data_IF_431209815223
#
_entry.id   IF_431209815223
#
_cell.length_a   1.000
_cell.length_b   1.000
_cell.length_c   1.000
_cell.angle_alpha   90.00
_cell.angle_beta   90.00
_cell.angle_gamma   90.00
#
_symmetry.space_group_name_H-M   'P 1'
#
loop_
_entity.id
_entity.type
_entity.pdbx_description
1 polymer ?
#
# COMPACT_ATOMS: atom_id res chain seq x y z
N UNK A 1 -22.67 -34.18 -16.02
CA UNK A 1 -21.91 -34.25 -17.90
C UNK A 1 -21.70 -32.45 -17.89
N UNK A 2 -20.46 -32.89 -18.43
CA UNK A 2 -20.03 -31.22 -18.68
C UNK A 2 -20.10 -31.14 -19.99
N UNK A 3 -20.71 -29.94 -20.47
CA UNK A 3 -21.61 -29.47 -21.71
C UNK A 3 -21.03 -28.37 -22.08
N UNK A 4 -20.34 -27.72 -22.71
CA UNK A 4 -19.98 -26.85 -23.17
C UNK A 4 -21.33 -26.10 -24.22
N UNK A 5 -21.70 -24.85 -23.62
CA UNK A 5 -22.83 -23.73 -24.39
C UNK A 5 -21.55 -22.95 -24.90
N UNK A 6 -21.96 -23.07 -26.00
CA UNK A 6 -20.69 -22.11 -27.47
C UNK A 6 -22.31 -21.13 -28.31
N UNK A 7 -21.67 -19.93 -28.29
CA UNK A 7 -22.92 -19.09 -28.66
C UNK A 7 -21.66 -18.26 -30.35
N UNK A 8 -22.37 -17.97 -31.36
CA UNK A 8 -21.75 -17.78 -31.96
C UNK A 8 -22.24 -15.90 -32.55
N UNK A 9 -22.81 -15.48 -31.68
CA UNK A 9 -23.18 -14.19 -31.37
C UNK A 9 -22.49 -13.35 -29.97
N UNK A 10 -22.89 -12.10 -29.68
CA UNK A 10 -22.72 -11.70 -28.67
C UNK A 10 -24.00 -12.02 -27.72
N UNK A 11 -23.72 -11.70 -26.70
CA UNK A 11 -24.50 -12.17 -25.87
C UNK A 11 -25.16 -10.94 -25.02
N UNK A 12 -26.41 -10.66 -24.96
CA UNK A 12 -26.98 -9.34 -24.22
C UNK A 12 -28.02 -10.08 -23.22
N UNK A 13 -27.74 -9.87 -22.26
CA UNK A 13 -28.60 -10.36 -20.71
C UNK A 13 -29.57 -9.16 -20.69
N UNK A 14 -30.50 -8.75 -20.52
CA UNK A 14 -31.50 -7.15 -20.86
C UNK A 14 -32.12 -7.90 -19.29
N UNK A 15 -32.65 -6.60 -18.81
CA UNK A 15 -33.14 -6.49 -17.34
C UNK A 15 -34.35 -7.20 -17.30
N UNK A 16 -34.78 -7.82 -16.00
CA UNK A 16 -35.83 -8.72 -15.83
C UNK A 16 -35.41 -10.10 -16.64
N UNK A 17 -34.67 -10.77 -16.98
CA UNK A 17 -34.34 -12.19 -17.69
C UNK A 17 -33.82 -12.92 -16.34
N UNK A 18 -34.63 -13.92 -16.05
CA UNK A 18 -33.99 -15.24 -15.46
C UNK A 18 -32.80 -15.39 -15.37
N UNK A 19 -31.72 -15.52 -14.48
CA UNK A 19 -31.01 -16.23 -14.64
C UNK A 19 -30.47 -17.22 -15.79
N UNK A 20 -29.30 -17.09 -16.47
CA UNK A 20 -28.13 -18.01 -16.94
C UNK A 20 -27.82 -19.35 -15.79
N UNK A 21 -28.77 -20.36 -15.50
CA UNK A 21 -28.14 -21.42 -14.66
C UNK A 21 -27.34 -22.05 -15.30
N UNK A 22 -25.78 -22.21 -15.49
CA UNK A 22 -25.13 -22.98 -15.95
C UNK A 22 -25.03 -24.28 -15.89
N UNK A 23 -25.45 -24.45 -14.48
CA UNK A 23 -25.80 -25.76 -13.68
C UNK A 23 -24.09 -26.74 -13.62
N UNK A 24 -23.06 -26.17 -13.71
CA UNK A 24 -21.63 -25.97 -13.39
C UNK A 24 -21.25 -26.53 -15.27
N UNK A 25 -21.77 -26.01 -16.18
CA UNK A 25 -21.46 -25.99 -18.01
C UNK A 25 -20.69 -24.78 -17.68
N UNK A 26 -19.47 -24.54 -19.06
CA UNK A 26 -18.68 -23.47 -19.03
C UNK A 26 -19.54 -22.81 -19.99
N UNK A 27 -19.78 -21.68 -19.95
CA UNK A 27 -20.37 -20.55 -21.38
C UNK A 27 -19.37 -19.87 -22.23
N UNK A 28 -18.92 -20.56 -23.17
CA UNK A 28 -17.77 -19.93 -24.28
C UNK A 28 -18.62 -19.23 -25.29
N UNK A 29 -17.87 -17.55 -25.17
CA UNK A 29 -18.61 -16.80 -25.94
C UNK A 29 -17.33 -16.42 -26.71
N UNK A 30 -16.38 -17.32 -27.40
CA UNK A 30 -14.76 -16.77 -27.65
C UNK A 30 -14.84 -15.51 -28.58
N UNK A 31 -14.28 -14.70 -28.95
CA UNK A 31 -13.92 -13.24 -29.64
C UNK A 31 -15.51 -12.35 -29.79
N UNK A 32 -16.10 -12.44 -28.48
CA UNK A 32 -17.30 -11.62 -28.34
C UNK A 32 -17.78 -11.50 -27.08
N UNK A 33 -18.18 -9.93 -26.54
CA UNK A 33 -18.67 -9.54 -25.34
C UNK A 33 -19.59 -10.20 -25.04
N UNK A 34 -19.99 -10.37 -23.66
CA UNK A 34 -21.14 -10.45 -22.83
C UNK A 34 -21.45 -9.23 -22.25
N UNK A 35 -22.48 -8.97 -22.73
CA UNK A 35 -23.18 -7.85 -22.19
C UNK A 35 -24.51 -7.71 -21.27
N UNK A 36 -24.13 -7.71 -19.90
CA UNK A 36 -24.71 -8.14 -18.44
C UNK A 36 -25.57 -6.59 -18.53
N UNK A 37 -26.92 -6.44 -19.15
CA UNK A 37 -27.49 -5.28 -18.11
C UNK A 37 -28.39 -5.18 -17.71
N UNK A 38 -28.71 -5.66 -16.51
CA UNK A 38 -29.38 -5.94 -15.25
C UNK A 38 -29.34 -5.15 -13.39
N UNK A 39 -30.35 -5.09 -13.59
CA UNK A 39 -30.86 -4.67 -12.08
C UNK A 39 -31.08 -5.60 -11.23
N UNK A 40 -30.67 -6.76 -10.77
CA UNK A 40 -30.98 -8.12 -10.02
C UNK A 40 -30.73 -9.15 -11.01
N UNK A 41 -29.46 -9.14 -11.25
CA UNK A 41 -28.77 -10.17 -11.58
C UNK A 41 -27.85 -11.22 -11.12
N UNK A 42 -28.12 -12.64 -10.56
CA UNK A 42 -27.26 -13.06 -9.49
C UNK A 42 -26.74 -14.51 -11.03
N UNK A 43 -25.74 -14.35 -11.39
CA UNK A 43 -25.12 -15.35 -12.05
C UNK A 43 -24.02 -16.35 -10.84
N UNK A 44 -24.72 -17.70 -10.73
CA UNK A 44 -23.55 -18.57 -9.60
C UNK A 44 -23.11 -20.20 -10.33
N UNK A 45 -21.99 -20.28 -10.21
CA UNK A 45 -21.17 -21.34 -10.53
C UNK A 45 -21.10 -21.67 -12.17
N UNK A 46 -20.15 -20.89 -12.91
CA UNK A 46 -19.80 -21.49 -13.95
C UNK A 46 -18.42 -20.61 -14.36
N UNK A 47 -17.98 -20.89 -15.42
CA UNK A 47 -16.82 -19.89 -16.37
C UNK A 47 -17.09 -19.28 -17.12
N UNK A 48 -16.83 -18.16 -17.26
CA UNK A 48 -16.53 -17.43 -18.45
C UNK A 48 -15.32 -16.78 -19.24
N UNK A 49 -16.09 -17.30 -20.47
CA UNK A 49 -14.69 -16.87 -21.14
C UNK A 49 -14.96 -15.94 -22.33
N UNK A 50 -14.40 -14.78 -22.18
CA UNK A 50 -14.69 -13.60 -23.40
C UNK A 50 -14.91 -12.53 -22.75
N UNK A 51 -14.58 -11.69 -23.18
CA UNK A 51 -14.33 -9.95 -22.34
C UNK A 51 -16.14 -9.25 -21.94
N UNK A 52 -16.29 -9.47 -20.92
CA UNK A 52 -17.15 -9.27 -20.24
C UNK A 52 -17.38 -7.81 -19.51
N UNK A 53 -18.41 -7.62 -19.74
CA UNK A 53 -19.02 -5.80 -19.70
C UNK A 53 -20.39 -6.09 -18.52
N UNK A 54 -20.31 -5.67 -17.62
CA UNK A 54 -21.24 -5.83 -16.53
C UNK A 54 -22.16 -4.22 -16.13
N UNK A 55 -22.80 -3.83 -17.11
CA UNK A 55 -23.71 -2.57 -16.45
C UNK A 55 -24.65 -2.74 -16.18
N UNK A 56 -24.55 -1.55 -14.97
CA UNK A 56 -26.38 -2.17 -14.44
C UNK A 56 -26.58 -0.40 -13.16
N UNK A 57 -27.80 -0.50 -13.13
CA UNK A 57 -27.64 0.62 -11.96
C UNK A 57 -28.71 0.51 -10.72
N UNK A 58 -28.39 -1.06 -10.17
CA UNK A 58 -28.89 -1.76 -9.44
C UNK A 58 -27.93 -2.00 -8.44
N UNK A 59 -28.54 -2.41 -6.83
CA UNK A 59 -27.91 -2.28 -5.96
C UNK A 59 -26.97 -3.77 -5.18
N UNK A 60 -27.93 -4.78 -6.18
CA UNK A 60 -27.73 -6.22 -5.32
C UNK A 60 -27.19 -7.16 -6.26
N UNK A 61 -26.46 -6.82 -7.00
CA UNK A 61 -25.92 -8.19 -8.38
C UNK A 61 -24.72 -8.91 -7.95
N UNK A 62 -24.97 -9.94 -7.50
CA UNK A 62 -23.89 -10.76 -7.16
C UNK A 62 -23.45 -11.85 -8.07
N UNK A 63 -22.26 -12.00 -8.05
CA UNK A 63 -21.07 -12.73 -9.10
C UNK A 63 -20.74 -13.80 -8.04
N UNK A 64 -21.15 -15.16 -8.33
CA UNK A 64 -20.50 -16.15 -6.74
C UNK A 64 -20.06 -17.09 -7.49
N UNK A 65 -18.61 -17.95 -7.86
CA UNK A 65 -18.09 -18.55 -7.69
C UNK A 65 -18.10 -18.90 -9.20
N UNK A 66 -17.74 -17.69 -10.13
CA UNK A 66 -17.89 -17.37 -11.41
C UNK A 66 -16.34 -17.18 -12.15
N UNK A 67 -15.52 -18.41 -12.21
CA UNK A 67 -14.24 -17.95 -12.69
C UNK A 67 -14.26 -17.19 -14.18
N UNK A 68 -13.43 -15.64 -14.19
CA UNK A 68 -13.39 -14.94 -15.52
C UNK A 68 -12.05 -15.14 -16.07
N UNK A 69 -12.08 -16.13 -16.85
CA UNK A 69 -11.18 -16.53 -17.76
C UNK A 69 -10.76 -15.31 -18.77
N UNK A 70 -11.10 -14.14 -18.77
CA UNK A 70 -10.79 -12.80 -19.71
C UNK A 70 -11.01 -11.51 -18.51
N UNK A 71 -11.09 -10.43 -19.20
CA UNK A 71 -11.28 -9.02 -19.03
C UNK A 71 -12.74 -8.68 -18.48
N UNK A 72 -12.71 -7.86 -17.03
CA UNK A 72 -14.05 -7.83 -16.27
C UNK A 72 -13.77 -6.32 -16.56
N UNK A 73 -14.62 -5.79 -17.28
CA UNK A 73 -15.03 -3.96 -17.32
C UNK A 73 -16.10 -4.00 -16.25
N UNK A 74 -16.53 -3.03 -15.52
CA UNK A 74 -17.06 -2.56 -14.30
C UNK A 74 -17.73 -1.49 -14.18
N UNK A 75 -18.72 -0.94 -14.77
CA UNK A 75 -19.26 0.60 -14.29
C UNK A 75 -20.38 0.59 -13.87
N UNK A 76 -20.50 0.09 -13.01
CA UNK A 76 -21.52 0.16 -11.55
C UNK A 76 -21.20 0.25 -10.47
N UNK A 77 -22.56 0.67 -9.18
CA UNK A 77 -22.23 0.67 -8.54
C UNK A 77 -22.83 -0.52 -7.38
N UNK A 78 -21.63 -0.70 -6.42
CA UNK A 78 -22.47 -1.58 -5.33
C UNK A 78 -22.90 -3.54 -5.13
N UNK A 79 -21.78 -3.81 -6.25
CA UNK A 79 -21.62 -5.09 -6.81
C UNK A 79 -20.73 -6.01 -6.26
N UNK A 80 -20.93 -7.31 -5.77
CA UNK A 80 -20.21 -7.77 -4.92
C UNK A 80 -19.50 -9.63 -6.67
N UNK A 81 -18.40 -9.74 -6.58
CA UNK A 81 -17.42 -10.41 -7.44
C UNK A 81 -16.44 -10.86 -6.15
N UNK A 82 -16.95 -12.34 -6.28
CA UNK A 82 -16.46 -13.58 -5.32
C UNK A 82 -15.89 -15.16 -6.47
N UNK A 83 -14.79 -14.93 -6.34
CA UNK A 83 -14.47 -15.67 -7.73
C UNK A 83 -13.51 -16.65 -7.48
N UNK A 84 -12.66 -17.62 -7.74
CA UNK A 84 -11.66 -18.48 -7.92
C UNK A 84 -10.14 -17.56 -8.45
N UNK A 85 -10.91 -16.96 -9.76
CA UNK A 85 -9.64 -16.19 -10.31
C UNK A 85 -10.19 -15.26 -11.03
N UNK A 86 -9.51 -14.24 -11.30
CA UNK A 86 -9.58 -13.16 -12.22
C UNK A 86 -8.30 -13.02 -13.20
N UNK A 87 -8.87 -12.57 -14.37
CA UNK A 87 -7.42 -12.05 -15.47
C UNK A 87 -7.74 -10.80 -15.24
N UNK A 88 -8.28 -9.93 -15.50
CA UNK A 88 -7.89 -8.78 -15.41
C UNK A 88 -9.31 -8.38 -14.96
N UNK A 89 -8.97 -6.65 -14.43
CA UNK A 89 -10.40 -5.62 -13.62
C UNK A 89 -10.23 -4.19 -13.85
N UNK A 90 -11.07 -3.94 -15.20
CA UNK A 90 -10.98 -2.29 -15.46
C UNK A 90 -11.96 -1.85 -14.48
N UNK A 91 -12.00 -1.33 -13.37
CA UNK A 91 -13.14 -0.68 -12.42
C UNK A 91 -13.41 0.78 -13.03
N UNK A 92 -14.12 1.57 -13.57
CA UNK A 92 -14.11 2.44 -15.20
C UNK A 92 -15.17 3.65 -13.79
N UNK A 93 -16.03 3.11 -13.34
CA UNK A 93 -16.84 3.78 -12.27
C UNK A 93 -17.94 3.14 -11.38
N UNK A 94 -17.85 3.47 -10.03
CA UNK A 94 -18.75 2.96 -9.04
C UNK A 94 -18.04 1.82 -8.26
N UNK A 95 -19.04 1.50 -7.13
CA UNK A 95 -18.39 0.78 -5.88
C UNK A 95 -18.67 -0.56 -5.83
N UNK A 96 -17.63 -1.30 -5.88
CA UNK A 96 -17.45 -2.89 -6.08
C UNK A 96 -16.48 -3.27 -5.45
N UNK A 97 -17.04 -4.90 -4.51
CA UNK A 97 -15.94 -5.35 -3.93
C UNK A 97 -15.73 -6.52 -4.97
N UNK A 98 -14.20 -6.79 -4.71
CA UNK A 98 -13.85 -8.35 -5.53
C UNK A 98 -13.19 -9.39 -4.06
N UNK A 99 -13.53 -10.49 -4.32
CA UNK A 99 -12.89 -11.40 -3.61
C UNK A 99 -12.52 -12.79 -4.47
N UNK A 100 -11.08 -12.87 -4.48
CA UNK A 100 -10.56 -13.96 -5.42
C UNK A 100 -9.19 -13.77 -5.36
N UNK A 101 -8.20 -14.65 -6.10
CA UNK A 101 -6.99 -14.43 -6.58
C UNK A 101 -7.24 -14.08 -8.09
N UNK A 102 -6.25 -12.80 -8.25
CA UNK A 102 -6.16 -11.84 -9.61
C UNK A 102 -4.63 -12.67 -10.13
N UNK A 103 -4.40 -12.90 -11.42
CA UNK A 103 -3.68 -13.15 -12.27
C UNK A 103 -3.57 -12.15 -13.63
N UNK A 104 -3.36 -11.00 -13.19
CA UNK A 104 -3.20 -9.87 -14.15
C UNK A 104 -3.36 -8.37 -13.36
N UNK A 105 -4.18 -7.49 -13.96
CA UNK A 105 -4.32 -6.01 -14.16
C UNK A 105 -5.50 -5.58 -13.42
N UNK A 106 -5.28 -4.78 -12.47
CA UNK A 106 -5.90 -3.91 -11.87
C UNK A 106 -6.30 -2.79 -12.35
N UNK A 107 -7.08 -2.05 -12.67
CA UNK A 107 -7.11 -0.43 -13.18
C UNK A 107 -8.56 0.25 -12.40
N UNK A 108 -8.14 0.83 -11.56
CA UNK A 108 -9.27 1.47 -11.03
C UNK A 108 -9.56 3.10 -11.32
N UNK A 109 -10.42 3.20 -12.19
CA UNK A 109 -10.10 4.66 -12.73
C UNK A 109 -11.35 5.90 -11.76
N UNK A 110 -11.99 5.18 -11.57
CA UNK A 110 -13.30 5.92 -9.92
C UNK A 110 -14.17 5.13 -9.49
N UNK A 111 -14.03 5.63 -8.46
CA UNK A 111 -15.07 4.99 -7.63
C UNK A 111 -14.97 4.51 -6.25
N UNK A 112 -15.41 3.67 -5.42
CA UNK A 112 -15.24 2.73 -4.10
C UNK A 112 -14.76 1.17 -4.62
N UNK A 113 -13.43 0.79 -4.54
CA UNK A 113 -13.35 -0.27 -4.65
C UNK A 113 -12.94 -1.33 -3.45
N UNK A 114 -13.34 -2.18 -3.23
CA UNK A 114 -12.54 -3.66 -2.33
C UNK A 114 -12.07 -4.54 -3.01
N UNK A 115 -10.81 -4.85 -2.77
CA UNK A 115 -10.19 -5.95 -3.18
C UNK A 115 -9.85 -7.07 -2.47
N UNK A 116 -9.82 -7.93 -2.22
CA UNK A 116 -9.80 -9.36 -1.27
C UNK A 116 -8.81 -10.34 -1.61
N UNK A 117 -7.79 -10.55 -1.43
CA UNK A 117 -6.80 -12.19 -2.39
C UNK A 117 -6.04 -11.74 -2.32
N UNK A 118 -5.27 -12.69 -3.31
CA UNK A 118 -3.72 -12.22 -3.59
C UNK A 118 -3.93 -11.95 -5.22
N UNK A 119 -3.12 -10.59 -5.58
CA UNK A 119 -2.85 -10.02 -6.81
C UNK A 119 -2.02 -9.75 -7.31
N UNK A 120 -1.64 -11.02 -8.27
CA UNK A 120 -0.35 -11.23 -9.51
C UNK A 120 -0.59 -10.35 -10.38
N UNK A 121 -0.04 -9.35 -10.54
CA UNK A 121 0.23 -8.47 -11.31
C UNK A 121 0.44 -6.91 -10.80
N UNK A 122 0.20 -5.97 -11.90
CA UNK A 122 -0.10 -4.79 -11.22
C UNK A 122 -1.48 -3.88 -10.99
N UNK A 123 -0.92 -2.90 -10.11
CA UNK A 123 -2.33 -2.45 -9.39
C UNK A 123 -2.18 -0.99 -9.78
N UNK A 124 -3.02 -0.54 -11.20
CA UNK A 124 -3.72 1.33 -11.09
C UNK A 124 -4.50 1.85 -10.26
N UNK A 125 -4.36 2.88 -9.66
CA UNK A 125 -5.20 3.98 -9.44
C UNK A 125 -5.32 5.11 -9.75
N UNK A 126 -6.83 5.71 -10.62
CA UNK A 126 -6.16 6.34 -11.16
C UNK A 126 -7.04 7.97 -10.43
N UNK A 127 -8.39 7.37 -9.54
CA UNK A 127 -8.95 7.94 -9.38
C UNK A 127 -9.94 7.24 -8.00
N UNK A 128 -11.20 8.04 -6.69
CA UNK A 128 -11.57 7.09 -6.68
C UNK A 128 -11.12 6.44 -5.12
N UNK A 129 -11.59 5.69 -4.31
CA UNK A 129 -11.25 5.10 -2.90
C UNK A 129 -11.29 3.64 -3.54
N UNK A 130 -10.13 3.00 -2.83
CA UNK A 130 -9.99 2.08 -2.95
C UNK A 130 -8.84 1.15 -1.80
N UNK A 131 -9.52 -0.02 -1.45
CA UNK A 131 -8.72 -0.67 -0.07
C UNK A 131 -8.57 -2.26 -1.20
N UNK A 132 -7.37 -2.79 -1.04
CA UNK A 132 -6.63 -4.01 -1.54
C UNK A 132 -6.20 -4.73 -0.18
N UNK A 133 -6.64 -6.02 0.25
CA UNK A 133 -6.29 -7.01 1.64
C UNK A 133 -5.71 -7.93 0.77
N UNK A 134 -4.82 -8.10 0.74
CA UNK A 134 -3.96 -8.77 0.69
C UNK A 134 -2.56 -8.75 0.19
N UNK A 135 -1.78 -9.96 -0.72
CA UNK A 135 -0.26 -9.41 -1.09
C UNK A 135 -0.61 -9.21 -2.93
N UNK A 136 -0.28 -7.97 -3.00
CA UNK A 136 0.09 -7.45 -4.22
C UNK A 136 1.71 -8.01 -4.89
N UNK A 137 1.61 -9.04 -5.84
CA UNK A 137 3.47 -9.30 -6.36
C UNK A 137 3.62 -7.89 -7.27
N UNK A 138 3.01 -7.85 -7.93
CA UNK A 138 3.32 -6.47 -9.12
C UNK A 138 3.69 -4.73 -8.50
N UNK A 139 3.83 -3.76 -9.66
CA UNK A 139 3.79 -2.65 -9.10
C UNK A 139 2.24 -1.89 -8.98
N UNK A 140 2.28 -0.97 -8.21
CA UNK A 140 1.29 -0.10 -6.99
C UNK A 140 1.12 1.15 -8.28
N UNK A 141 0.39 1.81 -8.70
CA UNK A 141 0.47 3.18 -8.86
C UNK A 141 -0.91 3.79 -8.69
N UNK A 142 -0.77 4.60 -7.63
CA UNK A 142 -1.82 5.83 -7.54
C UNK A 142 -1.53 7.11 -7.83
N UNK A 143 -1.93 7.36 -8.72
CA UNK A 143 -2.26 9.00 -9.23
C UNK A 143 -3.20 9.34 -8.81
N UNK A 144 -4.21 9.39 -8.26
CA UNK A 144 -5.45 10.19 -7.78
C UNK A 144 -6.18 9.21 -6.61
N UNK A 145 -6.44 10.20 -5.26
CA UNK A 145 -7.67 9.23 -4.72
C UNK A 145 -7.13 8.55 -3.51
N UNK A 146 -8.34 8.03 -2.85
CA UNK A 146 -8.19 7.39 -1.46
C UNK A 146 -7.29 6.41 -1.16
N UNK A 147 -6.40 5.00 -0.99
CA UNK A 147 -5.89 4.12 -1.27
C UNK A 147 -5.46 3.48 -0.26
N UNK A 148 -6.10 2.52 0.18
CA UNK A 148 -5.62 1.63 1.46
C UNK A 148 -4.80 0.46 0.88
N UNK A 149 -3.46 0.10 1.15
CA UNK A 149 -2.60 -1.41 1.02
C UNK A 149 -3.07 -2.31 1.85
N UNK A 150 -3.33 -3.25 2.55
CA UNK A 150 -3.04 -4.48 3.75
C UNK A 150 -2.32 -5.23 3.26
N UNK A 151 -1.10 -5.50 3.25
CA UNK A 151 -0.49 -6.67 3.07
C UNK A 151 0.91 -6.67 2.48
N UNK A 152 1.86 -7.28 1.36
CA UNK A 152 2.54 -7.10 0.68
C UNK A 152 2.84 -6.46 -0.60
N UNK A 153 3.61 -5.46 -0.81
CA UNK A 153 3.65 -5.46 -2.36
C UNK A 153 5.11 -5.45 -2.83
N UNK A 154 4.81 -6.47 -3.89
CA UNK A 154 6.27 -7.04 -4.48
C UNK A 154 7.13 -6.25 -5.48
N UNK A 155 6.24 -5.56 -5.55
CA UNK A 155 6.68 -4.51 -6.88
C UNK A 155 6.65 -2.69 -5.98
N UNK A 156 7.07 -2.05 -7.67
CA UNK A 156 7.56 -0.78 -7.27
C UNK A 156 6.08 0.01 -6.54
N UNK A 157 6.16 0.95 -5.74
CA UNK A 157 5.14 1.94 -5.39
C UNK A 157 5.40 3.34 -5.96
N UNK A 158 4.40 3.98 -7.13
CA UNK A 158 4.30 5.03 -7.34
C UNK A 158 3.26 5.95 -6.91
N UNK A 159 3.17 7.05 -6.22
CA UNK A 159 2.00 7.76 -5.53
C UNK A 159 2.27 9.39 -5.69
N UNK A 160 1.38 9.66 -6.76
CA UNK A 160 1.40 10.56 -7.48
C UNK A 160 0.57 12.04 -6.72
N UNK A 161 -0.60 11.29 -5.94
CA UNK A 161 -1.37 12.88 -5.46
C UNK A 161 -2.56 12.25 -4.73
N UNK A 162 -3.70 12.97 -3.70
CA UNK A 162 -4.61 12.17 -3.12
C UNK A 162 -3.56 11.51 -1.44
N UNK A 163 -4.34 10.49 -1.13
CA UNK A 163 -3.88 9.84 0.03
C UNK A 163 -3.84 8.96 0.53
N UNK A 164 -2.56 7.98 0.29
CA UNK A 164 -2.58 6.55 0.45
C UNK A 164 -2.07 5.90 2.13
N UNK A 165 -2.85 4.72 2.08
CA UNK A 165 -2.19 4.16 3.38
C UNK A 165 -1.37 2.69 3.21
N UNK A 166 -0.45 2.63 3.25
CA UNK A 166 0.43 1.22 2.94
C UNK A 166 0.50 0.70 4.03
N UNK A 167 -0.13 0.01 4.50
CA UNK A 167 -0.31 -1.03 5.96
C UNK A 167 0.30 -2.39 5.12
N UNK A 168 1.55 -1.79 4.63
CA UNK A 168 2.87 -3.32 4.23
C UNK A 168 3.09 -3.92 5.90
N UNK A 169 3.63 -5.13 5.81
CA UNK A 169 3.65 -5.47 6.79
C UNK A 169 5.28 -5.72 7.30
N UNK A 170 5.88 -5.94 8.41
CA UNK A 170 6.79 -6.01 9.38
C UNK A 170 8.11 -6.60 8.58
N UNK A 171 7.97 -7.34 7.89
CA UNK A 171 9.02 -8.27 7.39
C UNK A 171 9.87 -7.26 5.92
N UNK A 172 10.92 -7.43 5.91
CA UNK A 172 11.48 -7.35 4.71
C UNK A 172 11.28 -7.45 3.73
N UNK A 173 11.44 -6.38 2.27
CA UNK A 173 10.77 -6.54 1.34
C UNK A 173 9.03 -6.38 1.28
N UNK A 174 8.61 -5.66 2.31
CA UNK A 174 7.09 -5.00 2.61
C UNK A 174 6.94 -4.53 1.27
N UNK A 175 7.95 -3.33 0.63
CA UNK A 175 7.99 -3.26 -0.83
C UNK A 175 9.10 -3.84 -1.44
N UNK A 176 8.97 -4.51 -2.41
CA UNK A 176 10.13 -5.22 -3.17
C UNK A 176 10.55 -4.50 -4.43
N UNK A 177 10.40 -3.02 -4.33
CA UNK A 177 10.62 -2.52 -5.78
C UNK A 177 10.98 -0.86 -5.21
N UNK A 178 10.75 0.04 -5.97
CA UNK A 178 11.43 1.37 -6.12
C UNK A 178 9.85 2.14 -5.33
N UNK A 179 10.52 3.13 -4.58
CA UNK A 179 9.06 4.03 -3.99
C UNK A 179 9.17 5.49 -4.64
N UNK A 180 8.29 6.13 -5.30
CA UNK A 180 8.29 7.46 -5.60
C UNK A 180 6.73 7.75 -5.11
N UNK A 181 7.26 9.20 -4.67
CA UNK A 181 5.86 9.84 -3.94
C UNK A 181 6.16 11.59 -4.50
N UNK A 182 5.42 11.55 -5.50
CA UNK A 182 5.31 12.85 -5.92
C UNK A 182 4.68 14.07 -5.36
N UNK A 183 3.85 13.72 -4.96
CA UNK A 183 2.99 15.09 -4.35
C UNK A 183 1.70 14.19 -3.69
N UNK A 184 1.38 14.91 -2.77
CA UNK A 184 -0.10 14.35 -1.58
C UNK A 184 0.28 13.84 -0.37
N UNK A 185 -0.11 12.96 0.59
CA UNK A 185 -0.27 12.31 1.91
C UNK A 185 0.04 10.94 1.30
N UNK A 186 1.58 9.99 1.73
CA UNK A 186 1.45 8.89 1.64
C UNK A 186 2.07 7.99 3.22
N UNK A 187 1.08 7.38 3.87
CA UNK A 187 1.64 6.91 4.96
C UNK A 187 2.05 5.23 5.03
N UNK A 188 3.06 4.87 5.17
CA UNK A 188 3.37 3.82 5.41
C UNK A 188 3.61 3.22 6.84
N UNK A 189 2.97 1.70 7.02
CA UNK A 189 3.07 1.15 8.78
C UNK A 189 4.34 0.62 8.97
N UNK A 190 5.21 0.39 8.04
CA UNK A 190 6.58 0.33 7.86
C UNK A 190 7.75 1.16 7.71
N UNK A 191 8.31 0.72 8.46
CA UNK A 191 10.16 1.37 8.49
C UNK A 191 10.73 1.48 6.68
N UNK A 192 11.09 2.43 6.71
CA UNK A 192 12.12 2.67 5.22
C UNK A 192 12.75 1.54 4.81
N UNK A 193 13.44 0.80 5.86
CA UNK A 193 14.43 0.04 5.26
C UNK A 193 14.21 -1.71 5.32
N UNK A 194 12.78 -1.52 4.95
CA UNK A 194 12.02 -2.61 4.57
C UNK A 194 11.61 -2.48 3.06
N UNK A 195 12.00 -1.28 2.11
CA UNK A 195 11.98 -0.92 1.15
C UNK A 195 13.10 -1.42 -0.13
N UNK A 196 13.05 -2.45 -0.96
CA UNK A 196 14.45 -2.85 -1.48
C UNK A 196 15.02 -1.73 -2.30
N UNK A 197 14.10 -1.18 -3.19
CA UNK A 197 14.23 -0.06 -4.02
C UNK A 197 14.99 0.98 -3.70
N UNK A 198 15.50 1.96 -4.70
CA UNK A 198 15.57 2.98 -4.18
C UNK A 198 14.17 4.08 -3.61
N UNK A 199 14.49 5.10 -2.95
CA UNK A 199 13.27 6.19 -2.62
C UNK A 199 13.19 7.46 -2.80
N UNK A 200 12.62 7.94 -3.53
CA UNK A 200 12.42 9.21 -4.00
C UNK A 200 11.05 9.95 -3.77
N UNK A 201 11.39 11.44 -2.98
CA UNK A 201 9.89 11.60 -2.43
C UNK A 201 10.42 13.11 -3.06
N UNK A 202 9.47 13.89 -3.74
CA UNK A 202 9.34 15.28 -3.82
C UNK A 202 8.95 15.99 -2.56
N UNK A 203 9.71 17.23 -2.60
CA UNK A 203 9.72 18.29 -1.47
C UNK A 203 8.04 18.69 -1.23
N UNK A 204 7.07 18.70 -2.21
CA UNK A 204 5.89 18.61 -1.86
C UNK A 204 5.27 17.64 -1.26
N UNK A 205 5.63 16.59 -1.40
CA UNK A 205 4.62 14.99 -0.72
C UNK A 205 5.13 15.11 1.04
N UNK A 206 4.23 15.56 1.27
CA UNK A 206 3.82 14.41 2.97
C UNK A 206 4.08 12.71 2.94
N UNK A 207 5.38 12.24 3.62
CA UNK A 207 4.98 10.65 3.89
C UNK A 207 5.86 10.40 4.88
N UNK A 208 4.70 9.65 5.68
CA UNK A 208 4.97 9.47 7.45
C UNK A 208 5.10 7.59 7.21
N UNK A 209 6.46 7.56 7.68
CA UNK A 209 6.83 6.10 7.57
C UNK A 209 6.19 5.74 9.16
N UNK A 210 6.54 4.74 9.25
CA UNK A 210 6.08 3.81 10.75
C UNK A 210 7.09 4.28 11.68
N UNK A 211 7.14 5.25 12.11
CA UNK A 211 7.58 5.53 13.40
C UNK A 211 9.14 5.91 13.69
N UNK A 212 9.51 4.99 13.28
CA UNK A 212 10.55 5.46 14.11
C UNK A 212 12.16 5.24 13.06
N UNK A 213 12.86 6.40 13.49
CA UNK A 213 14.12 6.65 12.09
C UNK A 213 15.82 5.89 13.00
N UNK A 214 16.21 5.53 12.47
CA UNK A 214 17.69 5.03 12.84
C UNK A 214 18.95 5.87 12.18
N UNK A 215 19.60 6.21 13.05
CA UNK A 215 20.73 6.57 12.19
C UNK A 215 21.48 5.67 12.31
N UNK A 216 23.18 6.23 11.15
CA UNK A 216 23.95 5.30 10.73
C UNK A 216 24.95 4.80 11.81
N UNK A 217 25.63 4.06 12.05
CA UNK A 217 26.65 4.14 12.69
C UNK A 217 27.97 5.01 12.97
N UNK A 218 28.21 5.69 14.42
CA UNK A 218 28.81 7.06 14.64
C UNK A 218 29.68 6.42 15.56
N UNK A 219 30.97 7.08 15.26
CA UNK A 219 32.40 6.74 16.30
C UNK A 219 32.02 7.85 17.46
N UNK A 220 32.03 7.40 18.93
CA UNK A 220 32.44 8.63 19.90
C UNK A 220 34.13 7.64 20.17
N UNK A 221 34.94 9.55 20.37
CA UNK A 221 35.83 9.00 20.69
C UNK A 221 36.29 9.59 22.69
N UNK A 222 37.27 9.21 22.90
CA UNK A 222 37.33 9.67 24.51
C UNK A 222 37.17 11.31 24.52
N UNK A 223 37.88 12.31 23.79
CA UNK A 223 37.37 13.53 23.97
C UNK A 223 36.03 14.41 23.39
N UNK A 224 34.97 13.45 23.07
CA UNK A 224 33.63 13.58 22.90
C UNK A 224 32.91 13.52 23.79
N UNK A 225 31.79 14.79 24.37
CA UNK A 225 31.16 15.29 25.49
C UNK A 225 29.48 15.33 24.97
N UNK A 226 29.54 15.50 23.40
CA UNK A 226 28.15 15.45 22.84
C UNK A 226 27.96 14.95 21.69
N UNK A 227 26.36 14.58 21.74
CA UNK A 227 26.14 13.84 20.42
C UNK A 227 24.90 14.59 19.71
N UNK A 228 25.24 15.23 18.43
CA UNK A 228 24.18 15.82 18.01
C UNK A 228 23.02 15.22 17.20
N UNK A 229 21.85 14.66 17.49
CA UNK A 229 21.05 14.26 16.91
C UNK A 229 20.35 15.13 15.80
N UNK A 230 20.03 15.39 14.13
CA UNK A 230 19.25 15.74 13.50
C UNK A 230 18.26 15.03 12.64
N UNK A 231 17.24 15.32 12.64
CA UNK A 231 15.87 14.54 11.97
C UNK A 231 16.25 15.72 10.64
N UNK A 232 15.88 14.99 9.22
CA UNK A 232 15.77 15.24 8.13
C UNK A 232 14.33 15.05 7.48
N UNK A 233 13.38 16.15 6.87
CA UNK A 233 12.33 16.25 6.94
C UNK A 233 11.34 15.93 7.95
N UNK A 234 11.43 16.15 8.91
CA UNK A 234 10.91 16.08 9.80
C UNK A 234 11.14 16.77 10.88
N UNK A 235 10.30 17.05 12.23
CA UNK A 235 10.22 18.18 13.28
C UNK A 235 10.05 16.90 14.83
N UNK A 236 10.62 17.43 15.50
CA UNK A 236 10.67 17.00 17.15
C UNK A 236 9.05 17.41 17.84
N UNK A 237 8.64 16.54 18.40
CA UNK A 237 7.25 16.63 19.55
C UNK A 237 7.59 18.06 20.41
N UNK A 238 6.72 19.12 20.51
CA UNK A 238 6.69 19.97 21.26
C UNK A 238 6.93 19.06 22.61
N UNK A 239 7.90 20.19 23.80
CA UNK A 239 7.89 20.03 25.48
C UNK A 239 9.11 19.23 25.05
N UNK A 240 9.32 18.39 26.55
CA UNK A 240 10.94 17.78 27.04
C UNK A 240 11.10 16.71 25.99
N UNK A 241 12.74 16.66 25.71
CA UNK A 241 12.97 15.44 24.73
C UNK A 241 13.69 14.80 26.29
N UNK A 242 13.54 13.11 26.12
CA UNK A 242 14.06 12.84 27.01
C UNK A 242 14.69 11.24 26.40
N UNK A 243 15.61 10.84 27.64
CA UNK A 243 16.01 9.34 27.20
C UNK A 243 14.66 8.36 26.40
N UNK A 244 13.45 8.23 27.02
CA UNK A 244 12.57 7.26 26.91
C UNK A 244 12.32 7.92 25.04
N UNK A 245 12.65 9.15 24.61
CA UNK A 245 12.20 9.57 23.26
C UNK A 245 13.37 8.45 21.88
N UNK A 246 14.27 7.88 22.59
CA UNK A 246 15.06 7.28 21.74
C UNK A 246 15.66 5.84 22.06
N UNK A 247 15.80 5.02 21.70
CA UNK A 247 16.79 3.73 21.71
C UNK A 247 18.09 3.80 20.92
N UNK A 248 18.62 3.30 22.21
CA UNK A 248 20.13 3.74 21.79
C UNK A 248 20.80 2.28 21.62
N UNK A 249 21.95 1.94 20.71
CA UNK A 249 22.22 0.82 20.78
C UNK A 249 24.39 0.93 20.24
N UNK A 250 24.81 -0.08 20.18
CA UNK A 250 26.35 -0.16 20.31
C UNK A 250 26.53 0.28 21.91
N UNK A 251 28.37 -0.10 21.74
CA UNK A 251 28.99 0.31 22.99
C UNK A 251 28.67 0.67 23.72
N UNK A 252 28.25 2.47 23.94
CA UNK A 252 28.10 3.42 24.40
C UNK A 252 26.35 3.84 24.57
N UNK A 253 25.63 2.52 24.39
CA UNK A 253 24.40 2.89 24.48
C UNK A 253 23.97 3.00 26.05
N UNK A 254 24.59 2.59 26.99
CA UNK A 254 23.89 3.37 28.58
C UNK A 254 24.41 4.70 28.91
N UNK A 255 25.71 4.99 28.58
CA UNK A 255 26.08 6.15 28.69
C UNK A 255 25.34 7.40 27.60
N UNK A 256 24.57 7.29 26.61
CA UNK A 256 23.73 7.59 26.12
C UNK A 256 22.74 7.76 26.59
N UNK A 257 22.17 7.17 26.81
CA UNK A 257 20.96 6.79 27.61
C UNK A 257 21.07 7.89 29.05
N UNK A 258 22.04 7.78 29.55
CA UNK A 258 21.97 8.62 30.91
C UNK A 258 22.46 10.30 30.71
N UNK A 259 22.59 10.95 29.64
CA UNK A 259 22.52 11.99 28.96
C UNK A 259 21.42 13.07 29.21
N UNK A 260 22.24 14.16 29.38
CA UNK A 260 21.40 15.38 29.07
C UNK A 260 20.86 15.93 28.14
N UNK A 261 19.77 16.01 27.87
CA UNK A 261 19.35 16.09 26.19
C UNK A 261 18.10 17.63 26.07
N UNK A 262 19.17 18.64 24.94
CA UNK A 262 18.62 19.97 25.17
C UNK A 262 18.08 19.99 23.71
N UNK A 263 16.85 20.31 23.19
CA UNK A 263 16.64 20.57 22.07
C UNK A 263 17.12 21.89 21.66
N UNK A 264 17.51 21.90 20.77
CA UNK A 264 18.38 23.14 20.02
C UNK A 264 17.58 23.90 19.01
N UNK A 265 16.93 23.34 18.36
CA UNK A 265 16.14 23.44 17.06
C UNK A 265 14.84 22.63 16.91
N UNK A 266 13.74 22.76 16.31
CA UNK A 266 12.79 21.61 15.99
C UNK A 266 12.87 20.66 15.16
N UNK A 267 14.43 20.31 14.54
CA UNK A 267 15.04 19.02 14.09
C UNK A 267 16.14 18.55 14.71
N UNK A 268 16.81 19.03 16.03
CA UNK A 268 17.92 19.07 16.41
C UNK A 268 17.80 19.02 17.84
N UNK A 269 18.64 18.32 18.44
CA UNK A 269 18.62 17.46 19.72
C UNK A 269 20.04 17.65 20.15
N UNK A 270 20.60 17.93 20.84
CA UNK A 270 22.01 17.70 21.69
C UNK A 270 22.23 16.78 22.74
N UNK A 271 22.80 16.00 22.87
CA UNK A 271 22.63 14.84 23.88
C UNK A 271 23.79 14.89 24.73
N UNK A 272 23.98 15.38 25.59
CA UNK A 272 25.40 15.73 26.64
C UNK A 272 25.79 14.65 27.22
N UNK A 273 27.03 13.89 27.48
CA UNK A 273 27.73 12.88 27.86
C UNK A 273 28.62 12.99 28.60
N UNK A 274 29.54 11.68 29.82
CA UNK A 274 30.59 12.57 30.06
C UNK A 274 31.66 11.85 29.22
N UNK A 275 32.72 12.68 29.30
CA UNK A 275 33.90 11.77 28.66
C UNK A 275 34.41 10.44 28.68
N UNK A 276 35.38 10.01 28.01
CA UNK A 276 35.93 8.95 28.10
C UNK A 276 35.09 7.84 27.03
N UNK A 277 33.85 8.11 26.25
CA UNK A 277 33.59 7.14 25.46
C UNK A 277 34.23 6.94 24.17
N UNK A 278 34.18 5.16 24.22
CA UNK A 278 35.19 4.95 22.82
C UNK A 278 34.49 4.05 21.44
N UNK A 279 33.15 3.97 21.72
CA UNK A 279 32.42 3.33 20.75
C UNK A 279 32.47 3.15 19.41
N UNK A 280 32.29 2.80 18.56
CA UNK A 280 32.40 3.12 16.79
C UNK A 280 31.36 1.99 16.25
N UNK A 281 30.56 1.66 17.26
CA UNK A 281 28.94 0.80 16.46
C UNK A 281 27.93 1.45 16.95
N UNK A 282 27.95 2.88 17.49
CA UNK A 282 26.93 3.53 18.41
C UNK A 282 25.63 3.94 17.23
N UNK A 283 24.64 4.24 17.49
CA UNK A 283 23.01 4.60 16.94
C UNK A 283 21.80 5.13 17.49
N UNK A 284 21.64 5.51 17.26
CA UNK A 284 20.08 6.67 17.79
C UNK A 284 19.18 6.27 16.47
N UNK A 285 18.43 5.27 17.43
CA UNK A 285 16.71 5.08 16.84
C UNK A 285 15.98 6.14 17.70
N UNK A 286 15.00 7.12 16.79
CA UNK A 286 14.47 8.38 17.13
C UNK A 286 12.95 7.70 17.36
N UNK A 287 12.30 7.38 18.60
CA UNK A 287 11.17 7.21 18.76
C UNK A 287 9.97 7.55 17.58
N UNK A 288 8.54 6.80 17.32
CA UNK A 288 7.44 7.42 16.58
C UNK A 288 7.20 8.69 17.19
N UNK A 289 6.44 8.32 18.77
CA UNK A 289 6.04 9.41 19.12
C UNK A 289 7.17 10.62 19.98
N UNK A 290 8.04 10.58 19.78
CA UNK A 290 9.38 11.96 19.95
C UNK A 290 9.70 12.76 18.62
N UNK A 291 8.51 12.39 17.18
CA UNK A 291 8.03 13.54 16.06
C UNK A 291 6.76 13.72 16.36
N UNK A 292 7.16 15.42 15.67
CA UNK A 292 6.16 16.14 15.46
C UNK A 292 5.55 15.95 14.05
N UNK A 293 6.45 15.73 13.68
CA UNK A 293 6.69 15.24 11.57
C UNK A 293 7.29 14.47 11.37
N UNK A 294 7.20 13.15 10.63
CA UNK A 294 7.80 12.34 10.59
C UNK A 294 9.56 12.72 9.94
N UNK A 295 10.11 11.90 10.09
CA UNK A 295 11.56 12.55 9.51
C UNK A 295 11.79 11.46 8.50
N UNK A 296 12.36 11.63 7.39
CA UNK A 296 12.92 10.66 6.31
C UNK A 296 13.91 9.97 6.80
N UNK A 297 15.28 10.70 7.45
CA UNK A 297 16.05 9.98 8.11
C UNK A 297 16.55 10.56 9.35
N UNK A 298 17.27 10.62 10.19
CA UNK A 298 18.38 10.84 11.27
C UNK A 298 19.58 10.76 11.25
N UNK A 299 20.44 11.63 11.73
CA UNK A 299 22.01 11.68 11.95
C UNK A 299 22.48 11.96 12.86
N UNK A 300 23.11 11.34 13.60
CA UNK A 300 23.93 11.33 15.03
C UNK A 300 25.48 11.38 14.75
N UNK A 301 25.47 12.73 15.14
CA UNK A 301 27.33 13.04 15.45
C UNK A 301 27.90 13.60 16.71
N UNK A 302 28.64 12.78 16.75
CA UNK A 302 29.84 13.06 17.99
C UNK A 302 30.60 14.03 18.00
N UNK A 303 30.12 15.05 19.04
CA UNK A 303 31.52 16.17 19.00
C UNK A 303 31.72 16.46 20.25
N UNK A 304 33.19 17.26 20.08
CA UNK A 304 33.42 18.34 21.88
C UNK A 304 32.77 19.50 21.67
N UNK A 305 32.42 19.88 22.70
CA UNK A 305 32.31 21.57 23.42
C UNK A 305 33.06 22.03 23.79
#
# INVERSE_FOLDING_TARGET
>A
MSGNISLAANLVVGNGSKVIDLNGKTLTVAGKTITITSNNSNITNGNISGSTTVNGTGTTDAFTNVAFDSDLTNQDTGRSYTTSTFKAITNTVGDSTYSGTLDGVIINTAGNSTYTGTITGAVTNTAGNSTYNGNISGAVTNTAGNSTYNGTIGGAVIHTSGTAIYNVGTSAGAIGGALTVTAGTATFTCTIDKITGAVSIDPSATVNFGGEVLSPAFTLVASNNTVTVTLTGGTFKSGTIAATDFTFLGADSSALAAGSFVRTSNTVVTITVATGLVGTDDRVLVNAATQATPASSVAAVASTI
#
